data_IF_382659733567
#
_entry.id   IF_382659733567
#
_cell.length_a   1.000
_cell.length_b   1.000
_cell.length_c   1.000
_cell.angle_alpha   90.00
_cell.angle_beta   90.00
_cell.angle_gamma   90.00
#
_symmetry.space_group_name_H-M   'P 1'
#
loop_
_entity.id
_entity.type
_entity.pdbx_description
1 polymer ?
#
# COMPACT_ATOMS: atom_id res chain seq x y z
N UNK A 1 -0.86 -16.06 21.28
CA UNK A 1 -1.69 -16.30 19.77
C UNK A 1 -0.73 -15.30 18.88
N UNK A 2 -0.13 -16.22 18.09
CA UNK A 2 0.73 -15.76 16.99
C UNK A 2 -0.20 -15.67 15.62
N UNK A 3 -0.11 -14.81 15.22
CA UNK A 3 -1.02 -14.47 13.52
C UNK A 3 -0.26 -14.21 12.48
N UNK A 4 -0.49 -14.25 11.09
CA UNK A 4 -0.07 -14.34 10.08
C UNK A 4 -1.01 -14.09 9.27
N UNK A 5 -0.49 -12.32 8.19
CA UNK A 5 -1.12 -12.10 7.36
C UNK A 5 -0.96 -11.82 5.88
N UNK A 6 -1.37 -12.51 4.77
CA UNK A 6 -0.37 -12.19 4.01
C UNK A 6 -1.49 -11.00 3.12
N UNK A 7 -0.82 -10.36 2.45
CA UNK A 7 -1.36 -9.53 0.99
C UNK A 7 -1.08 -9.43 -0.03
N UNK A 8 -1.61 -9.57 -1.48
CA UNK A 8 -1.43 -9.88 -2.45
C UNK A 8 -1.44 -8.89 -3.10
N UNK A 9 -1.18 -7.45 -3.27
CA UNK A 9 -1.50 -6.08 -4.24
C UNK A 9 -0.88 -6.10 -5.14
N UNK A 10 -1.11 -5.23 -5.81
CA UNK A 10 -0.56 -4.72 -7.39
C UNK A 10 1.07 -4.56 -7.73
N UNK A 11 1.93 -4.18 -6.60
CA UNK A 11 3.33 -4.37 -6.79
C UNK A 11 3.85 -4.98 -6.00
N UNK A 12 3.46 -5.66 -4.54
CA UNK A 12 3.63 -6.27 -3.75
C UNK A 12 2.91 -7.21 -3.17
N UNK A 13 3.53 -8.21 -2.77
CA UNK A 13 3.08 -9.51 -1.68
C UNK A 13 4.01 -9.32 -0.47
N UNK A 14 3.32 -8.86 0.37
CA UNK A 14 3.66 -8.84 1.80
C UNK A 14 3.47 -9.49 2.65
N UNK A 15 4.12 -10.36 3.85
CA UNK A 15 3.95 -11.32 4.66
C UNK A 15 3.89 -10.39 6.04
N UNK A 16 3.20 -10.33 7.32
CA UNK A 16 3.09 -9.94 8.64
C UNK A 16 3.18 -10.75 9.77
N UNK A 17 3.87 -11.18 10.41
CA UNK A 17 3.83 -11.95 11.56
C UNK A 17 3.70 -11.26 13.15
N UNK A 18 2.69 -11.37 13.86
CA UNK A 18 2.54 -10.53 14.47
C UNK A 18 1.85 -11.47 16.11
N UNK A 19 2.37 -10.71 17.64
CA UNK A 19 1.91 -11.78 18.39
C UNK A 19 0.99 -11.13 19.24
N UNK A 20 -0.36 -11.37 19.68
CA UNK A 20 -1.41 -10.68 20.35
C UNK A 20 -1.10 -10.61 21.65
N UNK A 21 -0.88 -9.42 22.04
CA UNK A 21 -0.25 -8.92 23.38
C UNK A 21 -1.42 -8.01 24.04
N UNK A 22 -2.50 -8.73 24.98
CA UNK A 22 -3.72 -7.82 25.83
C UNK A 22 -3.99 -6.85 24.71
N UNK A 23 -4.63 -7.54 23.84
CA UNK A 23 -5.48 -7.11 22.69
C UNK A 23 -4.63 -6.48 21.31
N UNK A 24 -3.15 -5.60 21.81
CA UNK A 24 -2.70 -5.31 20.63
C UNK A 24 -1.89 -6.06 19.68
N UNK A 25 -1.57 -6.14 18.83
CA UNK A 25 -0.65 -6.46 17.86
C UNK A 25 1.12 -5.67 18.08
N UNK A 26 1.27 -6.82 18.13
CA UNK A 26 3.20 -6.74 18.58
C UNK A 26 3.91 -6.81 17.24
N UNK A 27 4.43 -6.67 16.20
CA UNK A 27 4.89 -7.01 15.11
C UNK A 27 6.42 -8.13 15.19
N UNK A 28 6.12 -9.16 14.97
CA UNK A 28 7.43 -10.27 15.06
C UNK A 28 7.99 -10.18 14.36
N UNK A 29 7.78 -10.25 12.64
CA UNK A 29 8.55 -10.01 11.35
C UNK A 29 7.77 -9.62 10.14
N UNK A 30 7.89 -8.85 9.43
CA UNK A 30 7.33 -8.64 7.70
C UNK A 30 8.53 -9.07 6.84
N UNK A 31 7.79 -9.48 5.58
CA UNK A 31 8.48 -10.02 4.05
C UNK A 31 8.06 -9.48 3.13
N UNK A 32 8.48 -8.73 2.30
CA UNK A 32 7.89 -8.98 0.80
C UNK A 32 8.95 -9.04 -0.18
N UNK A 33 8.09 -9.00 -0.64
CA UNK A 33 8.79 -9.74 -2.42
C UNK A 33 7.72 -8.59 -3.00
N UNK A 34 8.12 -8.15 -4.65
CA UNK A 34 7.76 -7.51 -5.61
C UNK A 34 7.22 -7.96 -7.12
N UNK A 35 6.46 -8.78 -7.27
CA UNK A 35 6.02 -8.91 -8.51
C UNK A 35 5.51 -8.56 -9.49
N UNK A 36 5.19 -7.08 -9.19
CA UNK A 36 4.46 -6.71 -10.14
C UNK A 36 3.32 -6.73 -10.54
N UNK A 37 2.01 -7.36 -10.20
CA UNK A 37 0.74 -8.15 -10.69
C UNK A 37 0.44 -6.86 -11.87
N UNK A 38 0.19 -5.32 -10.67
CA UNK A 38 -0.43 -4.17 -11.43
C UNK A 38 -0.48 -4.22 -12.71
N UNK A 39 0.82 -3.81 -12.87
CA UNK A 39 1.39 -3.20 -14.44
C UNK A 39 1.19 -4.18 -14.99
N UNK A 40 1.59 -5.49 -15.48
CA UNK A 40 0.46 -6.36 -16.33
C UNK A 40 -0.72 -6.61 -16.60
N UNK A 41 -1.55 -6.10 -15.65
CA UNK A 41 -3.05 -6.42 -15.42
C UNK A 41 -3.63 -5.19 -16.00
N UNK A 42 -3.21 -4.17 -15.96
CA UNK A 42 -3.13 -2.80 -16.50
C UNK A 42 -3.35 -2.51 -17.81
N UNK A 43 -1.67 -3.71 -18.49
CA UNK A 43 -1.56 -3.63 -19.50
C UNK A 43 -2.45 -4.63 -20.74
N UNK A 44 -2.65 -5.72 -19.53
CA UNK A 44 -3.24 -6.82 -20.91
C UNK A 44 -4.80 -7.49 -20.26
N UNK A 45 -5.74 -6.68 -19.36
CA UNK A 45 -6.66 -7.08 -18.67
C UNK A 45 -6.03 -8.65 -17.68
N UNK A 46 -5.07 -9.07 -17.81
CA UNK A 46 -5.21 -10.40 -17.19
C UNK A 46 -3.65 -10.59 -16.23
N UNK A 47 -3.45 -11.49 -15.19
CA UNK A 47 -2.24 -11.53 -14.26
C UNK A 47 -1.20 -12.52 -15.50
N UNK A 48 -1.76 -13.46 -16.47
CA UNK A 48 -0.98 -14.08 -17.40
C UNK A 48 0.41 -14.34 -16.88
N UNK A 49 1.44 -14.39 -17.56
CA UNK A 49 2.90 -14.89 -17.51
C UNK A 49 3.26 -14.31 -15.84
N UNK A 50 2.57 -13.10 -14.96
CA UNK A 50 3.30 -13.14 -13.65
C UNK A 50 2.97 -13.67 -12.72
N UNK A 51 1.79 -14.73 -13.43
CA UNK A 51 1.35 -15.94 -12.54
C UNK A 51 2.22 -16.57 -11.40
N UNK A 52 3.40 -16.98 -12.15
CA UNK A 52 4.32 -17.87 -11.61
C UNK A 52 4.97 -17.51 -10.53
N UNK A 53 5.77 -16.56 -11.23
CA UNK A 53 6.96 -15.26 -10.25
C UNK A 53 6.11 -14.94 -9.33
N UNK A 54 4.74 -14.40 -9.18
CA UNK A 54 3.68 -14.31 -8.31
C UNK A 54 3.15 -14.93 -7.00
N UNK A 55 3.66 -16.18 -7.37
CA UNK A 55 2.94 -17.37 -6.49
C UNK A 55 4.58 -18.28 -5.89
N UNK A 56 5.83 -17.78 -6.37
CA UNK A 56 6.83 -18.32 -5.92
C UNK A 56 7.45 -17.06 -4.99
N UNK A 57 7.33 -15.90 -5.25
CA UNK A 57 6.88 -14.46 -4.91
C UNK A 57 6.08 -14.86 -3.00
N UNK A 58 5.05 -14.99 -3.17
CA UNK A 58 3.71 -15.77 -1.85
C UNK A 58 4.85 -16.70 -1.08
N UNK A 59 5.42 -18.25 -2.03
CA UNK A 59 5.68 -19.14 -1.49
C UNK A 59 6.95 -18.29 -0.49
N UNK A 60 7.80 -17.51 -0.99
CA UNK A 60 9.16 -16.94 -0.39
C UNK A 60 8.32 -16.36 1.06
N UNK A 61 7.71 -15.68 0.66
CA UNK A 61 6.95 -14.59 2.19
C UNK A 61 6.39 -15.68 2.97
N UNK A 62 5.83 -16.76 2.56
CA UNK A 62 5.04 -17.32 3.71
C UNK A 62 6.23 -18.30 4.21
N UNK A 63 7.19 -18.86 3.37
CA UNK A 63 8.14 -19.81 3.97
C UNK A 63 8.71 -18.88 5.10
N UNK A 64 9.36 -17.86 4.60
CA UNK A 64 9.62 -17.31 5.63
C UNK A 64 8.85 -16.49 6.86
N UNK A 65 7.60 -16.24 6.96
CA UNK A 65 6.92 -16.36 7.76
C UNK A 65 6.85 -17.48 8.54
N UNK A 66 6.79 -18.59 8.14
CA UNK A 66 6.37 -20.08 9.22
C UNK A 66 7.63 -19.97 9.65
N UNK A 67 9.15 -19.69 10.28
CA UNK A 67 9.48 -19.89 11.00
C UNK A 67 10.16 -19.16 11.99
N UNK A 68 9.17 -18.22 12.32
CA UNK A 68 8.04 -17.52 13.31
C UNK A 68 7.36 -18.60 14.01
N UNK A 69 6.67 -19.45 13.66
CA UNK A 69 5.55 -19.92 13.86
C UNK A 69 4.69 -19.01 14.13
N UNK A 70 3.26 -19.77 13.65
CA UNK A 70 1.64 -18.83 14.23
C UNK A 70 0.85 -19.82 13.96
N UNK A 71 -0.18 -19.91 14.75
CA UNK A 71 -1.55 -20.05 15.11
C UNK A 71 -2.54 -20.14 13.96
N UNK A 72 -2.43 -19.01 12.92
CA UNK A 72 -3.34 -19.11 11.99
C UNK A 72 -2.61 -18.09 10.73
N UNK A 73 -3.03 -18.43 9.33
CA UNK A 73 -2.69 -18.03 8.42
C UNK A 73 -3.75 -17.08 7.83
N UNK A 74 -3.97 -15.80 7.27
CA UNK A 74 -5.03 -15.02 6.94
C UNK A 74 -4.05 -14.68 5.30
N UNK A 75 -4.88 -14.96 4.16
CA UNK A 75 -4.62 -13.97 3.22
C UNK A 75 -5.41 -13.57 2.24
N UNK A 76 -5.25 -12.95 1.37
CA UNK A 76 -6.28 -11.43 0.88
C UNK A 76 -5.36 -11.41 -0.39
N UNK A 77 -6.13 -10.70 -2.02
CA UNK A 77 -5.46 -10.39 -2.71
C UNK A 77 -7.11 -9.14 -2.90
N UNK A 78 -5.93 -8.13 -3.52
CA UNK A 78 -6.32 -6.80 -3.84
C UNK A 78 -6.48 -6.27 -5.17
N UNK A 79 -6.66 -5.24 -5.25
CA UNK A 79 -6.96 -4.60 -7.06
C UNK A 79 -6.37 -5.10 -8.08
N UNK A 80 -5.01 -5.99 -8.26
CA UNK A 80 -4.97 -6.24 -9.48
C UNK A 80 -5.35 -7.66 -9.59
N UNK A 81 -5.42 -8.36 -8.67
CA UNK A 81 -6.11 -9.99 -8.70
C UNK A 81 -7.72 -9.76 -9.03
N UNK A 82 -8.29 -8.59 -8.47
CA UNK A 82 -9.69 -8.18 -8.44
C UNK A 82 -9.93 -8.10 -9.61
N UNK A 83 -9.18 -7.54 -10.54
CA UNK A 83 -9.81 -6.72 -11.91
C UNK A 83 -9.04 -7.62 -12.79
N UNK A 84 -8.14 -8.65 -12.86
CA UNK A 84 -7.76 -9.79 -13.59
C UNK A 84 -8.77 -10.74 -13.95
N UNK A 85 -8.99 -10.93 -15.79
CA UNK A 85 -9.86 -11.65 -15.95
C UNK A 85 -9.74 -13.37 -15.29
N UNK A 86 -8.39 -13.55 -15.16
CA UNK A 86 -7.92 -14.92 -14.54
C UNK A 86 -7.74 -14.88 -13.06
N UNK A 87 -8.36 -13.67 -12.46
CA UNK A 87 -8.04 -13.32 -11.00
C UNK A 87 -8.27 -14.60 -10.23
N UNK A 88 -9.73 -15.13 -10.33
CA UNK A 88 -10.24 -16.32 -9.20
C UNK A 88 -8.99 -17.40 -9.83
N UNK A 89 -8.63 -17.57 -10.66
CA UNK A 89 -8.04 -19.04 -11.06
C UNK A 89 -6.56 -18.80 -10.08
N UNK A 90 -6.15 -17.36 -10.21
CA UNK A 90 -4.73 -17.06 -9.69
C UNK A 90 -4.69 -16.72 -8.16
N UNK A 91 -6.31 -16.62 -7.70
CA UNK A 91 -6.32 -16.75 -6.31
C UNK A 91 -6.26 -17.92 -5.45
N UNK A 92 -7.02 -19.19 -6.43
CA UNK A 92 -7.40 -20.45 -6.08
C UNK A 92 -5.50 -20.96 -6.17
N UNK A 93 -4.95 -21.26 -7.09
CA UNK A 93 -3.68 -21.27 -7.16
C UNK A 93 -2.75 -20.46 -6.16
N UNK A 94 -2.78 -19.73 -5.88
CA UNK A 94 -1.96 -19.05 -4.58
C UNK A 94 -2.66 -19.64 -2.83
N UNK A 95 -3.62 -20.26 -3.06
CA UNK A 95 -4.20 -20.70 -1.78
C UNK A 95 -3.54 -21.52 -1.77
N UNK A 96 -4.05 -22.87 -2.79
CA UNK A 96 -3.20 -24.06 -2.97
C UNK A 96 -1.61 -23.80 -2.92
N UNK A 97 -0.90 -22.80 -3.24
CA UNK A 97 0.31 -22.73 -2.87
C UNK A 97 1.03 -22.78 -1.21
N UNK A 98 -0.26 -21.97 -0.59
CA UNK A 98 0.42 -21.71 0.61
C UNK A 98 -0.41 -22.56 1.80
N UNK A 99 -1.10 -23.41 1.37
CA UNK A 99 -2.08 -24.02 2.32
C UNK A 99 -2.77 -22.95 3.55
N UNK A 100 -3.55 -22.36 2.67
CA UNK A 100 -5.07 -21.03 3.33
C UNK A 100 -5.50 -20.81 1.99
N UNK A 101 -7.16 -20.40 1.80
CA UNK A 101 -7.83 -19.70 1.22
C UNK A 101 -7.28 -18.27 0.94
N UNK A 102 -6.59 -17.58 0.07
CA UNK A 102 -6.76 -16.39 -0.40
C UNK A 102 -8.34 -15.57 -0.82
N UNK A 103 -8.67 -14.82 -0.22
CA UNK A 103 -9.64 -13.99 -0.78
C UNK A 103 -9.89 -12.66 -1.42
N UNK A 104 -10.40 -12.94 -2.48
CA UNK A 104 -10.22 -11.45 -2.99
C UNK A 104 -11.23 -10.60 -2.13
N UNK A 105 -10.51 -9.35 -1.76
CA UNK A 105 -11.44 -8.47 -1.04
C UNK A 105 -11.91 -7.54 -1.84
N UNK A 106 -13.66 -6.98 -2.07
CA UNK A 106 -13.65 -5.63 -2.08
C UNK A 106 -13.20 -4.53 -2.15
N UNK A 107 -12.73 -2.98 -3.17
CA UNK A 107 -12.05 -1.97 -2.99
C UNK A 107 -12.68 -1.31 -1.41
N UNK A 108 -14.23 -1.42 -0.79
CA UNK A 108 -14.52 -0.99 0.24
C UNK A 108 -13.98 -1.99 1.25
N UNK A 109 -13.85 -3.31 1.19
CA UNK A 109 -13.72 -4.08 2.34
C UNK A 109 -11.79 -3.86 2.79
N UNK A 110 -10.86 -3.62 1.84
CA UNK A 110 -9.30 -2.91 1.35
C UNK A 110 -9.51 -1.85 2.50
N UNK A 111 -10.33 -0.73 2.18
CA UNK A 111 -10.16 0.74 2.75
C UNK A 111 -10.60 0.06 4.09
N UNK A 112 -11.64 -0.84 4.40
CA UNK A 112 -12.00 -0.99 5.74
C UNK A 112 -11.06 -1.62 6.62
N UNK A 113 -10.40 -2.73 5.52
CA UNK A 113 -8.87 -3.63 6.47
C UNK A 113 -7.80 -2.21 6.98
N UNK A 114 -7.20 -1.75 5.84
CA UNK A 114 -6.24 -0.91 5.90
C UNK A 114 -7.13 0.84 7.20
N UNK A 115 -8.19 0.62 6.90
CA UNK A 115 -8.21 1.82 7.88
C UNK A 115 -8.18 1.27 9.60
N UNK A 116 -8.96 0.35 9.57
CA UNK A 116 -8.60 -0.94 10.92
C UNK A 116 -6.99 -0.64 11.49
N UNK A 117 -6.37 -1.00 10.54
CA UNK A 117 -5.01 -0.74 10.84
C UNK A 117 -4.22 0.47 11.12
N UNK A 118 -4.59 1.59 10.47
CA UNK A 118 -4.28 2.54 10.63
C UNK A 118 -4.89 3.34 11.86
N UNK A 119 -6.21 3.01 12.03
CA UNK A 119 -6.97 3.84 13.33
C UNK A 119 -6.49 3.43 14.64
N UNK A 120 -5.72 2.09 14.54
CA UNK A 120 -5.10 0.82 16.15
C UNK A 120 -4.01 2.30 16.61
N UNK A 121 -3.40 2.99 15.42
CA UNK A 121 -2.25 3.93 16.20
C UNK A 121 -2.55 5.44 16.02
N UNK A 122 -3.11 5.77 14.76
CA UNK A 122 -3.32 7.24 14.70
C UNK A 122 -4.43 7.87 14.67
N UNK A 123 -5.94 7.29 15.29
CA UNK A 123 -7.27 8.20 14.86
C UNK A 123 -7.29 9.25 16.42
N UNK A 124 -7.90 10.15 15.88
CA UNK A 124 -7.86 11.59 16.43
C UNK A 124 -9.15 11.34 16.48
N UNK A 125 -9.94 12.68 17.60
CA UNK A 125 -11.11 12.84 17.93
C UNK A 125 -11.72 13.59 16.71
N UNK A 126 -11.29 14.50 16.07
CA UNK A 126 -11.76 15.56 14.70
C UNK A 126 -11.59 14.50 13.41
N UNK A 127 -12.19 15.49 12.79
CA UNK A 127 -12.06 14.64 11.41
C UNK A 127 -10.70 14.53 10.65
N UNK A 128 -10.15 13.48 10.50
CA UNK A 128 -9.04 13.52 9.36
C UNK A 128 -9.23 12.35 8.15
N UNK A 129 -7.83 12.35 7.58
CA UNK A 129 -8.06 11.87 6.61
C UNK A 129 -7.01 10.48 6.38
N UNK A 130 -7.22 9.34 5.97
CA UNK A 130 -6.19 8.44 5.51
C UNK A 130 -6.70 8.20 4.25
N UNK A 131 -4.86 8.52 3.68
CA UNK A 131 -4.32 7.80 2.11
C UNK A 131 -3.69 6.36 2.34
N UNK A 132 -4.58 5.60 1.96
CA UNK A 132 -3.85 3.95 1.88
C UNK A 132 -2.68 3.95 -0.09
N UNK A 133 -1.92 4.62 -0.43
CA UNK A 133 -1.66 4.72 -1.36
C UNK A 133 -0.31 3.16 -1.74
N UNK A 134 -1.07 2.74 -2.23
CA UNK A 134 -0.99 1.23 -3.10
C UNK A 134 -0.10 1.30 -4.49
N UNK A 135 -0.13 0.08 -5.13
CA UNK A 135 0.56 -0.15 -6.32
C UNK A 135 -0.43 0.56 -7.40
N UNK A 136 -1.96 -0.24 -7.59
CA UNK A 136 -2.93 -0.16 -8.46
C UNK A 136 -3.78 1.21 -7.86
N UNK A 137 -4.34 0.83 -6.63
CA UNK A 137 -4.82 2.14 -6.24
C UNK A 137 -4.36 2.86 -5.46
N UNK A 138 -5.22 3.32 -4.75
CA UNK A 138 -5.27 4.75 -3.84
C UNK A 138 -6.67 4.80 -2.88
N UNK A 139 -6.65 3.65 -1.74
CA UNK A 139 -7.77 4.29 -0.99
C UNK A 139 -7.96 5.61 0.15
N UNK A 140 -9.15 6.41 -0.18
CA UNK A 140 -9.45 7.88 0.46
C UNK A 140 -10.24 7.41 1.26
N UNK A 141 -9.90 7.81 2.78
CA UNK A 141 -10.71 7.66 3.79
C UNK A 141 -11.56 8.65 4.63
N UNK A 142 -12.07 9.10 5.29
CA UNK A 142 -12.78 10.54 5.97
C UNK A 142 -12.65 9.79 7.23
N UNK A 143 -12.55 9.84 8.23
CA UNK A 143 -13.11 9.10 9.57
C UNK A 143 -13.19 10.57 10.74
N UNK A 144 -13.77 9.90 11.34
CA UNK A 144 -13.34 10.44 13.01
C UNK A 144 -13.48 9.52 14.27
N UNK A 145 -12.32 9.80 15.32
CA UNK A 145 -11.98 8.87 15.98
C UNK A 145 -11.47 7.89 15.16
N UNK A 146 -12.14 6.49 16.14
CA UNK A 146 -11.91 5.15 15.13
C UNK A 146 -13.21 4.89 13.98
N UNK A 147 -13.98 5.72 13.67
CA UNK A 147 -15.37 5.53 12.81
C UNK A 147 -14.74 5.58 11.44
N UNK A 148 -14.70 5.15 10.23
CA UNK A 148 -15.04 5.44 9.09
C UNK A 148 -16.25 6.35 8.82
N UNK A 149 -15.93 7.64 8.11
CA UNK A 149 -17.10 8.16 8.24
C UNK A 149 -17.84 7.85 6.17
N UNK A 150 -16.81 7.81 5.38
CA UNK A 150 -16.54 8.12 4.10
C UNK A 150 -15.47 7.33 3.30
N UNK A 151 -15.43 6.69 2.40
CA UNK A 151 -14.03 6.49 1.66
C UNK A 151 -14.61 6.24 0.30
N UNK A 152 -13.66 5.94 -0.56
CA UNK A 152 -13.24 5.98 -2.02
C UNK A 152 -12.09 5.41 -2.17
N UNK A 153 -11.96 4.61 -3.14
CA UNK A 153 -10.89 3.73 -3.82
C UNK A 153 -10.44 4.42 -5.04
N UNK A 154 -9.92 4.93 -5.35
CA UNK A 154 -8.94 5.89 -7.05
C UNK A 154 -8.27 4.80 -7.34
N UNK A 155 -8.19 4.66 -9.25
CA UNK A 155 -7.08 4.15 -9.26
C UNK A 155 -5.60 5.08 -10.25
N UNK A 156 -5.11 5.72 -8.92
CA UNK A 156 -4.19 6.65 -8.68
C UNK A 156 -2.74 5.94 -8.26
N UNK A 157 -2.76 4.06 -8.30
CA UNK A 157 -1.72 3.65 -7.46
C UNK A 157 -0.52 4.30 -7.99
N UNK A 158 0.74 3.92 -7.28
CA UNK A 158 2.08 4.46 -7.72
C UNK A 158 2.56 3.93 -8.81
N UNK A 159 2.43 2.67 -8.71
CA UNK A 159 2.87 1.83 -9.67
C UNK A 159 2.59 1.93 -11.25
N UNK A 160 1.18 1.89 -10.98
CA UNK A 160 0.16 2.03 -12.67
C UNK A 160 0.92 3.38 -12.90
N UNK A 161 0.81 4.44 -12.23
CA UNK A 161 0.73 6.01 -12.62
C UNK A 161 2.53 5.90 -12.94
N UNK A 162 3.02 5.44 -12.26
CA UNK A 162 4.87 5.62 -12.82
C UNK A 162 5.09 4.87 -13.96
N UNK A 163 3.90 3.78 -14.61
CA UNK A 163 4.35 2.94 -15.68
C UNK A 163 3.27 3.17 -17.04
N UNK A 164 2.41 4.07 -16.54
CA UNK A 164 1.95 4.90 -17.87
C UNK A 164 2.26 6.16 -18.05
N UNK A 165 3.25 6.91 -17.35
CA UNK A 165 3.32 8.40 -17.19
C UNK A 165 5.12 8.75 -17.25
N UNK A 166 5.23 8.01 -16.71
CA UNK A 166 6.97 8.35 -16.15
C UNK A 166 8.08 7.67 -17.01
N UNK A 167 8.82 8.36 -18.47
CA UNK A 167 10.13 7.67 -18.27
C UNK A 167 11.25 7.66 -17.21
N UNK A 168 12.84 7.54 -17.25
CA UNK A 168 13.48 6.92 -15.93
C UNK A 168 14.97 7.65 -16.18
N UNK A 169 14.91 8.87 -15.93
CA UNK A 169 13.95 9.80 -15.07
C UNK A 169 12.67 9.89 -15.13
N UNK A 170 11.99 10.89 -14.78
CA UNK A 170 10.87 11.41 -15.17
C UNK A 170 11.16 12.69 -16.10
N UNK A 171 10.50 13.23 -16.71
CA UNK A 171 10.37 14.80 -17.21
C UNK A 171 9.20 15.36 -17.01
N UNK A 172 9.70 16.62 -16.93
CA UNK A 172 8.68 18.02 -16.36
C UNK A 172 7.18 18.15 -17.02
N UNK A 173 7.43 17.79 -18.14
CA UNK A 173 5.61 17.41 -18.70
C UNK A 173 5.26 15.96 -18.60
N UNK A 174 5.39 15.15 -18.30
CA UNK A 174 5.12 13.61 -17.78
C UNK A 174 4.71 13.83 -16.59
N UNK A 175 5.12 14.18 -15.56
CA UNK A 175 4.62 14.97 -14.39
C UNK A 175 3.57 15.72 -14.18
N UNK A 176 3.21 16.65 -15.10
CA UNK A 176 2.26 17.65 -15.52
C UNK A 176 1.42 16.36 -16.31
N UNK A 177 1.43 15.69 -17.39
CA UNK A 177 0.07 15.42 -17.53
C UNK A 177 -0.06 14.16 -16.27
N UNK A 178 0.78 13.21 -15.94
CA UNK A 178 0.37 12.64 -14.53
C UNK A 178 -0.92 13.23 -13.69
N UNK A 179 0.26 14.67 -12.85
CA UNK A 179 -0.59 15.67 -11.96
C UNK A 179 -2.04 15.27 -12.06
N UNK A 180 -2.61 16.08 -13.36
CA UNK A 180 -3.80 15.96 -13.92
C UNK A 180 -4.50 15.05 -14.48
N UNK A 181 -4.04 13.65 -14.52
CA UNK A 181 -4.83 12.76 -14.63
C UNK A 181 -5.22 12.49 -12.81
N UNK A 182 -4.16 12.23 -11.94
CA UNK A 182 -4.48 11.92 -11.19
C UNK A 182 -5.59 12.87 -10.21
N UNK A 183 -5.11 14.08 -10.78
CA UNK A 183 -6.20 15.62 -10.03
C UNK A 183 -7.69 15.28 -10.07
N UNK A 184 -7.76 14.51 -11.64
CA UNK A 184 -9.17 14.11 -12.23
C UNK A 184 -9.88 13.06 -11.67
N UNK A 185 -9.19 11.73 -10.67
CA UNK A 185 -9.80 10.87 -10.28
C UNK A 185 -9.85 11.14 -8.86
N UNK A 186 -9.02 12.67 -8.41
CA UNK A 186 -9.25 12.83 -6.91
C UNK A 186 -10.26 14.20 -6.73
N UNK A 187 -11.24 14.28 -7.77
CA UNK A 187 -12.61 15.30 -7.86
C UNK A 187 -13.59 13.63 -6.98
N UNK A 188 -13.29 12.73 -7.09
CA UNK A 188 -13.91 11.67 -6.43
C UNK A 188 -13.73 11.41 -5.03
N UNK A 189 -12.69 12.17 -4.46
CA UNK A 189 -12.15 11.25 -3.05
C UNK A 189 -13.40 12.51 -2.28
N UNK A 190 -13.48 11.92 -0.90
CA UNK A 190 -14.17 12.29 0.02
C UNK A 190 -14.02 13.78 0.39
N UNK A 191 -15.01 15.24 0.32
CA UNK A 191 -14.72 16.23 0.52
C UNK A 191 -14.63 16.33 2.23
N UNK A 192 -13.78 17.67 3.40
CA UNK A 192 -14.31 17.66 4.59
C UNK A 192 -12.95 18.52 4.96
N UNK A 193 -13.30 19.42 5.87
CA UNK A 193 -12.13 19.75 7.03
C UNK A 193 -11.52 18.95 7.69
N UNK A 194 -10.31 18.42 7.42
CA UNK A 194 -9.65 17.87 8.20
C UNK A 194 -8.24 17.88 8.44
N UNK A 195 -8.15 17.89 10.05
CA UNK A 195 -7.25 18.28 11.10
C UNK A 195 -5.79 17.40 10.77
N UNK A 196 -5.54 16.27 10.17
CA UNK A 196 -4.50 15.41 9.91
C UNK A 196 -4.98 14.70 8.40
N UNK A 197 -3.69 14.42 7.80
CA UNK A 197 -3.44 13.35 6.68
C UNK A 197 -2.37 12.23 7.34
N UNK A 198 -2.88 11.04 7.23
CA UNK A 198 -2.43 9.53 7.63
C UNK A 198 -2.16 8.93 6.31
N UNK A 199 -0.54 9.15 6.04
CA UNK A 199 -0.53 7.92 4.58
C UNK A 199 0.24 6.94 4.96
N UNK A 200 -0.12 5.61 4.43
CA UNK A 200 -0.15 4.30 4.63
C UNK A 200 0.63 4.10 2.85
N UNK A 201 1.29 2.29 3.18
CA UNK A 201 1.21 2.24 1.47
C UNK A 201 2.62 2.06 1.05
N UNK A 202 3.12 1.50 0.52
CA UNK A 202 4.88 1.40 -0.24
C UNK A 202 5.31 2.61 -0.39
N UNK A 203 4.73 3.74 -0.79
CA UNK A 203 5.55 5.06 -1.03
C UNK A 203 5.63 5.48 0.49
N UNK A 204 4.86 5.78 1.02
CA UNK A 204 4.95 6.95 2.25
C UNK A 204 5.92 5.94 3.33
N UNK A 205 5.51 4.69 3.58
CA UNK A 205 6.41 4.10 4.43
C UNK A 205 7.69 4.22 3.95
N UNK A 206 8.75 4.57 2.39
CA UNK A 206 9.82 4.06 2.61
C UNK A 206 10.26 5.37 2.47
N UNK A 207 9.44 6.75 2.03
CA UNK A 207 10.42 8.13 2.38
C UNK A 207 11.00 8.58 3.57
N UNK A 208 11.11 7.76 4.24
CA UNK A 208 12.43 7.72 5.59
C UNK A 208 13.50 7.85 5.13
N UNK A 209 13.85 6.45 4.35
CA UNK A 209 15.23 6.12 3.99
C UNK A 209 15.24 6.77 2.96
N UNK A 210 14.75 7.11 1.64
CA UNK A 210 14.97 8.54 0.96
C UNK A 210 15.67 9.93 1.49
N UNK A 211 14.88 10.24 2.99
CA UNK A 211 15.55 11.32 3.63
C UNK A 211 17.04 10.87 4.39
N UNK A 212 17.28 9.56 4.23
CA UNK A 212 18.23 9.19 5.28
C UNK A 212 18.55 9.83 6.86
N UNK A 213 17.42 9.86 7.28
CA UNK A 213 17.55 10.06 8.69
C UNK A 213 17.38 8.30 9.54
N UNK A 214 18.41 8.41 10.25
CA UNK A 214 18.33 7.35 11.49
C UNK A 214 17.08 6.98 11.75
N UNK A 215 16.92 7.81 12.62
CA UNK A 215 15.32 8.15 13.26
C UNK A 215 14.11 9.03 12.11
N UNK A 216 13.12 8.28 11.23
CA UNK A 216 12.73 9.76 10.78
C UNK A 216 11.72 9.74 11.53
N UNK A 217 11.22 11.24 11.35
CA UNK A 217 10.29 11.87 11.91
C UNK A 217 8.35 10.89 11.48
N UNK A 218 7.97 10.72 12.14
CA UNK A 218 6.21 10.14 12.02
C UNK A 218 5.83 11.44 10.93
N UNK A 219 6.05 12.34 10.91
CA UNK A 219 5.94 13.33 10.28
C UNK A 219 6.28 14.34 9.07
N UNK A 220 5.85 14.47 8.15
CA UNK A 220 6.76 14.94 7.03
C UNK A 220 5.87 15.92 6.58
N UNK A 221 7.06 17.41 5.89
CA UNK A 221 6.50 18.24 5.43
C UNK A 221 6.42 17.90 3.70
N UNK A 222 5.62 19.10 3.00
CA UNK A 222 5.79 18.98 1.61
C UNK A 222 7.08 19.04 0.99
N UNK A 223 8.00 20.37 1.78
CA UNK A 223 9.39 20.34 1.72
C UNK A 223 10.13 18.87 1.85
N UNK A 224 9.92 17.95 2.52
CA UNK A 224 10.62 17.13 2.47
C UNK A 224 10.29 16.28 1.71
N UNK A 225 9.24 15.98 1.18
CA UNK A 225 8.34 15.37 -0.06
C UNK A 225 9.36 15.68 -1.06
N UNK A 226 9.26 17.15 -1.47
CA UNK A 226 10.07 17.41 -2.53
C UNK A 226 11.49 17.00 -2.50
N UNK A 227 12.08 17.02 -1.54
CA UNK A 227 13.25 16.71 -1.08
C UNK A 227 13.77 15.27 -1.40
N UNK A 228 12.76 14.27 -1.15
CA UNK A 228 12.72 12.78 -1.54
C UNK A 228 12.70 12.90 -3.19
N UNK A 229 11.73 13.81 -3.63
CA UNK A 229 11.52 13.70 -5.15
C UNK A 229 12.94 14.31 -5.98
N UNK A 230 13.03 15.29 -5.20
CA UNK A 230 14.49 15.86 -5.92
C UNK A 230 15.42 14.61 -5.91
N UNK A 231 15.86 13.79 -4.72
CA UNK A 231 16.79 13.06 -4.58
C UNK A 231 16.53 11.38 -5.32
N UNK A 232 15.38 10.98 -5.80
CA UNK A 232 14.97 9.82 -6.73
C UNK A 232 15.34 10.62 -8.33
N UNK A 233 15.08 11.84 -8.19
CA UNK A 233 15.15 12.12 -10.00
C UNK A 233 16.58 12.21 -10.69
N UNK A 234 17.59 12.18 -9.39
CA UNK A 234 18.91 12.53 -9.59
C UNK A 234 19.70 11.83 -11.05
N UNK A 235 19.28 10.67 -11.26
CA UNK A 235 19.75 9.72 -12.01
C UNK A 235 18.71 8.66 -12.06
N UNK A 236 18.92 7.48 -13.18
CA UNK A 236 18.15 6.48 -13.53
C UNK A 236 17.76 5.77 -12.20
N UNK A 237 16.46 5.57 -12.23
CA UNK A 237 16.29 4.12 -10.89
C UNK A 237 17.01 3.40 -10.15
N UNK A 238 17.93 2.58 -11.85
CA UNK A 238 19.06 1.37 -11.20
C UNK A 238 20.20 2.04 -10.33
N UNK A 239 20.34 3.36 -10.51
CA UNK A 239 21.59 4.15 -10.05
C UNK A 239 20.65 4.87 -8.62
N UNK A 240 20.07 5.31 -8.18
CA UNK A 240 19.34 6.03 -7.41
C UNK A 240 19.38 4.86 -6.09
N UNK A 241 18.84 3.60 -6.49
CA UNK A 241 18.53 2.31 -6.00
C UNK A 241 19.71 1.70 -4.91
N UNK A 242 20.97 2.03 -5.74
CA UNK A 242 21.93 1.98 -4.67
C UNK A 242 22.03 2.55 -3.78
N UNK A 243 22.02 3.87 -3.83
CA UNK A 243 22.02 4.96 -3.03
C UNK A 243 21.09 5.06 -1.59
N UNK A 244 19.98 4.60 -2.46
CA UNK A 244 19.07 4.97 -1.15
C UNK A 244 18.65 3.09 -0.48
N UNK A 245 19.38 2.43 -0.70
CA UNK A 245 18.87 0.99 -0.47
C UNK A 245 17.66 0.78 -0.94
N UNK A 246 17.21 1.06 -2.15
CA UNK A 246 15.73 0.42 -2.30
C UNK A 246 15.94 -0.36 -4.08
N UNK A 247 15.05 -0.93 -4.23
CA UNK A 247 14.77 -1.68 -5.07
C UNK A 247 14.86 -0.69 -6.57
N UNK A 248 15.28 -0.77 -7.91
CA UNK A 248 15.01 0.07 -8.61
C UNK A 248 13.35 0.41 -9.35
N UNK A 249 12.63 -0.90 -8.97
CA UNK A 249 11.42 -0.53 -9.26
C UNK A 249 10.72 -0.24 -8.34
N UNK A 250 10.81 -0.16 -7.32
CA UNK A 250 10.47 0.75 -6.09
C UNK A 250 10.93 2.09 -6.14
N UNK A 251 12.11 2.36 -6.23
CA UNK A 251 12.27 4.00 -6.92
C UNK A 251 11.52 4.65 -7.85
N UNK A 252 11.44 4.04 -9.22
CA UNK A 252 10.00 4.18 -10.07
C UNK A 252 9.04 4.78 -9.48
N UNK A 253 8.55 3.08 -8.93
CA UNK A 253 6.66 3.69 -8.30
C UNK A 253 6.43 4.70 -7.33
N UNK A 254 7.97 5.30 -6.41
CA UNK A 254 7.66 6.41 -5.31
C UNK A 254 7.97 7.43 -5.96
N UNK A 255 8.53 7.73 -7.18
CA UNK A 255 8.54 8.56 -7.61
C UNK A 255 6.83 9.96 -8.19
N UNK A 256 5.91 8.48 -8.94
CA UNK A 256 4.61 8.86 -8.85
C UNK A 256 4.56 8.83 -7.59
N UNK A 257 4.45 8.26 -6.69
CA UNK A 257 4.07 8.05 -5.19
C UNK A 257 3.47 9.51 -4.33
N UNK A 258 5.14 9.81 -4.92
CA UNK A 258 5.08 11.41 -4.01
C UNK A 258 4.47 12.15 -4.43
N UNK A 259 4.39 12.65 -5.69
CA UNK A 259 3.18 13.29 -6.44
C UNK A 259 1.57 12.76 -6.27
N UNK A 260 1.46 12.14 -5.97
CA UNK A 260 0.13 11.55 -5.66
C UNK A 260 0.02 12.24 -4.33
N UNK A 261 1.05 11.47 -3.37
CA UNK A 261 0.75 12.16 -1.78
C UNK A 261 0.57 13.53 -1.97
N UNK A 262 1.32 14.75 -2.59
CA UNK A 262 1.74 15.74 -2.68
C UNK A 262 -0.15 16.50 -3.08
N UNK A 263 -0.41 16.02 -4.30
CA UNK A 263 -1.83 16.24 -4.78
C UNK A 263 -2.73 16.02 -3.58
N UNK A 264 -2.31 14.92 -2.78
CA UNK A 264 -3.69 14.55 -1.52
C UNK A 264 -3.39 15.45 0.08
N UNK A 265 -2.08 16.46 -0.10
CA UNK A 265 -2.04 17.40 0.61
C UNK A 265 -2.65 18.88 0.42
N UNK A 266 -2.44 18.82 -1.13
CA UNK A 266 -3.00 20.06 -1.59
C UNK A 266 -4.62 19.89 -1.76
N UNK A 267 -5.14 18.33 -1.80
CA UNK A 267 -6.66 18.99 -1.90
C UNK A 267 -7.16 18.80 -0.37
N UNK A 268 -6.50 18.23 0.99
CA UNK A 268 -6.76 18.55 2.21
C UNK A 268 -6.40 20.41 2.43
N UNK A 269 -6.01 20.93 1.75
CA UNK A 269 -5.05 22.12 1.99
C UNK A 269 -4.09 22.29 3.33
N UNK A 270 -3.43 21.45 3.37
CA UNK A 270 -2.04 20.50 4.52
C UNK A 270 -1.00 20.34 3.65
N UNK A 271 0.18 20.64 4.72
CA UNK A 271 1.47 21.26 4.92
C UNK A 271 2.06 20.09 5.48
N UNK A 272 1.65 19.15 5.87
CA UNK A 272 2.81 18.29 6.65
C UNK A 272 1.48 16.58 6.53
N UNK A 273 2.31 15.96 6.85
CA UNK A 273 1.65 14.22 6.48
C UNK A 273 2.29 13.24 7.28
N UNK A 274 1.53 12.45 8.31
CA UNK A 274 1.52 11.70 9.37
C UNK A 274 2.33 10.20 8.02
N UNK A 275 3.29 9.67 8.81
CA UNK A 275 3.52 8.06 8.01
C UNK A 275 2.55 7.19 8.89
N UNK A 276 2.34 5.99 8.54
CA UNK A 276 1.99 4.87 9.10
C UNK A 276 2.68 3.84 8.78
N UNK A 277 2.97 3.10 9.07
CA UNK A 277 3.44 1.08 8.97
C UNK A 277 2.46 0.33 8.77
N UNK A 278 1.18 0.63 9.72
CA UNK A 278 -0.01 0.17 9.49
C UNK A 278 -0.83 0.34 8.37
N UNK A 279 -1.54 -1.09 8.00
CA UNK A 279 -2.78 -0.77 6.74
C UNK A 279 -3.07 -1.95 6.35
N UNK A 280 -3.32 -2.98 5.23
CA UNK A 280 -4.22 -3.89 5.74
C UNK A 280 -4.22 -4.98 6.05
N UNK A 281 -2.59 -5.49 6.61
CA UNK A 281 -1.87 -6.33 7.24
C UNK A 281 -2.45 -6.41 8.61
N UNK A 282 -2.41 -5.50 8.87
CA UNK A 282 -2.55 -5.24 10.50
C UNK A 282 -4.46 -5.22 11.01
N UNK A 283 -4.83 -4.21 9.99
CA UNK A 283 -6.52 -4.48 10.11
C UNK A 283 -7.13 -6.13 9.71
N UNK A 284 -6.25 -6.49 8.71
CA UNK A 284 -6.87 -8.41 8.86
C UNK A 284 -6.74 -9.31 9.75
N UNK A 285 -5.67 -8.91 10.59
CA UNK A 285 -5.23 -9.69 12.05
C UNK A 285 -6.29 -9.03 13.12
N UNK A 286 -6.59 -7.93 12.95
CA UNK A 286 -7.34 -6.94 14.06
C UNK A 286 -8.82 -7.48 13.66
N UNK A 287 -9.14 -7.23 12.16
CA UNK A 287 -10.31 -7.97 12.20
C UNK A 287 -11.13 -9.41 12.49
N UNK A 288 -9.82 -10.17 11.70
CA UNK A 288 -9.65 -11.80 12.57
C UNK A 288 -9.86 -11.70 14.18
N UNK A 289 -9.52 -10.72 14.82
CA UNK A 289 -9.83 -10.72 15.81
C UNK A 289 -11.61 -10.75 16.74
N UNK A 290 -11.98 -9.75 16.04
CA UNK A 290 -13.06 -9.39 16.37
C UNK A 290 -14.39 -10.08 15.40
N UNK A 291 -14.30 -11.16 14.77
CA UNK A 291 -15.02 -11.46 13.44
C UNK A 291 -14.64 -13.21 13.05
N UNK A 292 -13.60 -13.44 13.89
CA UNK A 292 -12.88 -15.03 13.29
C UNK A 292 -12.87 -14.79 11.88
N UNK A 293 -13.39 -16.44 11.23
CA UNK A 293 -13.42 -16.30 9.87
C UNK A 293 -13.69 -15.43 8.90
N UNK A 294 -14.69 -14.88 9.30
CA UNK A 294 -15.45 -13.81 8.78
C UNK A 294 -14.83 -12.54 8.24
N UNK A 295 -13.29 -12.47 8.91
CA UNK A 295 -12.85 -11.08 9.00
C UNK A 295 -12.64 -10.51 7.66
N UNK A 296 -12.95 -11.48 6.57
CA UNK A 296 -12.99 -10.84 4.96
C UNK A 296 -14.41 -10.26 4.41
N UNK A 297 -15.09 -10.53 5.07
CA UNK A 297 -16.08 -10.14 4.63
C UNK A 297 -16.77 -8.83 4.95
#
# INVERSE_FOLDING_TARGET
MRLAAVDIGSNTVHSLVADVVKGQLVEVAHYVEMPELGVQVARTGSIGARAKPAIRALRAVVARARTHGFDVLLACATQAVRQADDGADFARSAGDAIGTTVHVISALREAELSFLGVASRHAVRREWAMVDLGGGSTEVVIARGREMQRSVSLPIGSGVLASTYFSDPPKPEERARMRKAALRELTHAPDGEVERLVATGGTASNLPFVLTHRNPPPVLTTADLLTCEARLDRARAAQVAKTVGLPANRVKAMRAGIEALLLCLDWYGLAVLQISHEGVRQGMLLAYLERGNDWWR
#
